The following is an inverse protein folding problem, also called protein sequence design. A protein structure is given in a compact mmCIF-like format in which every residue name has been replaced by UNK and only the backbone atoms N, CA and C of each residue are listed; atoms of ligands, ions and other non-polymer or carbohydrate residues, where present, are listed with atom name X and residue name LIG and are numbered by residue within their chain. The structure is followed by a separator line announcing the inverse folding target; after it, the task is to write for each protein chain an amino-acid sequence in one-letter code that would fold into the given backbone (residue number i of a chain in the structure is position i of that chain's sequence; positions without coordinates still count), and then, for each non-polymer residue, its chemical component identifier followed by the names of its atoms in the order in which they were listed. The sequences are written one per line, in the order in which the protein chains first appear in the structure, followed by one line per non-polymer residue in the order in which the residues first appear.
data_IF_425733646151
#
_entry.id   IF_425733646151
#
_cell.length_a   1.000
_cell.length_b   1.000
_cell.length_c   1.000
_cell.angle_alpha   90.00
_cell.angle_beta   90.00
_cell.angle_gamma   90.00
#
_symmetry.space_group_name_H-M   'P 1'
#
loop_
_entity.id
_entity.type
_entity.pdbx_description
1 polymer ?
#
# COMPACT_ATOMS: atom_id res chain seq x y z
N UNK A 1 0.96 22.23 2.39
CA UNK A 1 2.42 21.80 2.09
C UNK A 1 2.73 21.97 0.83
N UNK A 2 4.10 21.76 0.80
CA UNK A 2 4.65 22.51 -0.80
C UNK A 2 4.09 21.32 -1.89
N UNK A 3 3.15 21.69 -2.74
CA UNK A 3 2.74 20.51 -3.71
C UNK A 3 3.26 19.76 -4.70
N UNK A 4 4.66 21.02 -4.47
CA UNK A 4 5.61 19.67 -5.67
C UNK A 4 6.15 18.80 -4.61
N UNK A 5 6.21 18.29 -3.50
CA UNK A 5 6.58 17.53 -2.75
C UNK A 5 5.63 16.53 -2.60
N UNK A 6 4.54 17.01 -2.99
CA UNK A 6 3.25 15.52 -2.88
C UNK A 6 3.31 14.96 -4.54
N UNK A 7 3.40 15.59 -5.49
CA UNK A 7 3.65 15.42 -6.42
C UNK A 7 4.67 14.41 -6.48
N UNK A 8 5.73 14.74 -6.10
CA UNK A 8 7.68 14.01 -6.15
C UNK A 8 6.78 12.47 -5.57
N UNK A 9 6.46 12.19 -4.54
CA UNK A 9 5.80 11.63 -3.67
C UNK A 9 5.01 10.55 -4.84
N UNK A 10 3.96 11.06 -4.76
CA UNK A 10 3.11 10.08 -5.94
C UNK A 10 3.80 9.86 -7.15
N UNK A 11 4.59 10.58 -8.27
CA UNK A 11 6.05 10.00 -8.97
C UNK A 11 6.67 8.48 -8.59
N UNK A 12 7.34 8.89 -7.72
CA UNK A 12 8.31 8.01 -6.68
C UNK A 12 6.89 6.48 -6.25
N UNK A 13 5.95 6.70 -5.74
CA UNK A 13 5.29 5.62 -5.52
C UNK A 13 4.77 5.04 -6.61
N UNK A 14 4.45 5.53 -7.99
CA UNK A 14 4.25 5.15 -9.40
C UNK A 14 5.53 4.00 -9.73
N UNK A 15 6.85 4.97 -9.81
CA UNK A 15 7.35 4.09 -10.62
C UNK A 15 7.61 2.63 -9.88
N UNK A 16 8.13 3.14 -8.11
CA UNK A 16 7.99 2.00 -7.57
C UNK A 16 6.83 0.56 -7.22
N UNK A 17 5.41 1.11 -7.85
CA UNK A 17 4.36 0.04 -8.36
C UNK A 17 4.95 -0.78 -9.47
N UNK A 18 5.30 0.40 -10.18
CA UNK A 18 5.82 -0.73 -11.75
C UNK A 18 7.35 -1.35 -11.31
N UNK A 19 8.24 -0.92 -10.44
CA UNK A 19 9.10 -1.81 -10.62
C UNK A 19 8.90 -3.00 -9.52
N UNK A 20 7.70 -2.88 -8.62
CA UNK A 20 7.48 -3.72 -7.97
C UNK A 20 6.39 -5.01 -8.15
N UNK A 21 5.89 -4.32 -9.47
CA UNK A 21 4.63 -5.00 -10.05
C UNK A 21 5.56 -5.98 -11.15
N UNK A 22 6.14 -5.13 -11.84
CA UNK A 22 7.46 -6.00 -12.77
C UNK A 22 8.38 -7.53 -12.15
N UNK A 23 9.03 -6.24 -10.87
CA UNK A 23 10.44 -7.38 -10.73
C UNK A 23 9.66 -8.29 -9.37
N UNK A 24 8.85 -7.83 -8.53
CA UNK A 24 7.91 -8.65 -7.23
C UNK A 24 7.29 -9.95 -8.06
N UNK A 25 6.12 -9.61 -8.63
CA UNK A 25 5.37 -10.65 -9.32
C UNK A 25 6.01 -11.79 -9.69
N UNK A 26 7.17 -11.78 -10.38
CA UNK A 26 8.23 -13.03 -11.22
C UNK A 26 9.38 -13.93 -10.28
N UNK A 27 9.33 -12.58 -8.92
CA UNK A 27 10.25 -13.50 -8.20
C UNK A 27 10.16 -14.07 -6.41
N UNK A 28 9.13 -12.95 -6.27
CA UNK A 28 8.70 -13.16 -4.84
C UNK A 28 7.57 -13.19 -5.23
N UNK A 29 7.07 -14.52 -4.16
CA UNK A 29 5.28 -14.87 -4.33
C UNK A 29 4.27 -13.92 -3.53
N UNK A 30 4.42 -12.76 -3.59
CA UNK A 30 4.02 -11.69 -2.84
C UNK A 30 2.33 -11.73 -3.11
N UNK A 31 2.03 -11.80 -1.79
CA UNK A 31 -0.04 -12.16 -1.73
C UNK A 31 -0.71 -10.84 -2.51
N UNK A 32 -1.40 -11.03 -3.18
CA UNK A 32 -2.46 -10.05 -3.81
C UNK A 32 -2.83 -8.75 -2.38
N UNK A 33 -2.91 -9.03 -1.62
CA UNK A 33 -3.08 -8.54 -0.06
C UNK A 33 -2.38 -7.42 0.13
N UNK A 34 -1.30 -7.53 -0.07
CA UNK A 34 -0.21 -6.30 -0.05
C UNK A 34 -0.01 -5.37 -1.44
N UNK A 35 -0.21 -5.98 -2.51
CA UNK A 35 -0.75 -5.17 -4.17
C UNK A 35 -1.77 -4.06 -3.71
N UNK A 36 -2.78 -4.60 -3.28
CA UNK A 36 -4.06 -3.60 -3.37
C UNK A 36 -3.93 -2.79 -1.87
N UNK A 37 -3.37 -3.25 -0.77
CA UNK A 37 -2.95 -2.36 0.00
C UNK A 37 -2.02 -0.99 -0.52
N UNK A 38 -1.30 -1.46 -1.47
CA UNK A 38 -0.30 -0.45 -2.36
C UNK A 38 -0.70 0.57 -3.33
N UNK A 39 -1.62 0.15 -3.47
CA UNK A 39 -2.79 0.64 -4.94
C UNK A 39 -3.89 1.47 -3.85
N UNK A 40 -4.33 1.30 -2.68
CA UNK A 40 -4.90 2.58 -1.87
C UNK A 40 -3.97 3.24 -1.23
N UNK A 41 -3.00 3.06 -0.79
CA UNK A 41 -1.50 4.05 -0.38
C UNK A 41 -1.17 4.69 -1.65
N UNK A 42 -1.18 4.88 -3.32
CA UNK A 42 -1.07 5.04 -3.88
C UNK A 42 -2.43 6.50 -4.33
N UNK A 43 -3.49 5.83 -4.14
CA UNK A 43 -4.46 6.82 -4.23
C UNK A 43 -4.91 7.50 -3.14
N UNK A 44 -4.11 7.35 -1.79
CA UNK A 44 -3.77 8.30 -0.76
C UNK A 44 -2.78 9.36 -1.23
N UNK A 45 -1.78 9.08 -1.83
CA UNK A 45 -0.88 10.42 -2.85
C UNK A 45 -1.82 10.79 -3.99
N UNK A 46 -2.61 10.52 -4.64
CA UNK A 46 -3.26 10.83 -5.60
C UNK A 46 -4.68 12.02 -4.93
N UNK A 47 -5.23 11.81 -3.94
CA UNK A 47 -6.12 12.84 -3.14
C UNK A 47 -5.03 13.82 -2.77
N UNK A 48 -3.97 13.48 -2.00
CA UNK A 48 -3.19 14.69 -1.58
C UNK A 48 -2.76 15.74 -2.37
N UNK A 49 -2.22 15.26 -3.95
CA UNK A 49 -2.14 16.26 -4.78
C UNK A 49 -3.52 17.03 -5.48
N UNK A 50 -4.19 16.12 -5.40
CA UNK A 50 -5.85 17.02 -5.77
C UNK A 50 -6.27 17.73 -4.51
N UNK A 51 -5.58 17.52 -3.51
CA UNK A 51 -6.11 18.11 -2.42
C UNK A 51 -5.78 19.65 -2.28
N UNK A 52 -4.31 20.06 -3.12
CA UNK A 52 -4.06 21.30 -3.38
C UNK A 52 -4.14 22.13 -4.46
N UNK A 53 -5.14 21.10 -4.97
CA UNK A 53 -5.41 22.07 -6.66
C UNK A 53 -7.39 22.63 -6.40
N UNK A 54 -7.81 21.40 -5.37
CA UNK A 54 -9.44 21.50 -5.68
C UNK A 54 -10.24 21.14 -4.05
N UNK A 55 -10.57 22.04 -3.42
CA UNK A 55 -11.31 21.60 -1.44
C UNK A 55 -10.44 21.44 -0.72
N UNK A 56 -9.33 21.96 -0.10
CA UNK A 56 -8.45 21.48 0.25
C UNK A 56 -8.61 20.81 1.88
N UNK A 57 -9.68 21.28 2.45
CA UNK A 57 -10.50 20.54 3.43
C UNK A 57 -10.90 18.88 3.49
N UNK A 58 -11.82 19.12 2.15
CA UNK A 58 -12.39 17.49 1.79
C UNK A 58 -11.37 16.81 1.43
N UNK A 59 -10.58 17.29 0.66
CA UNK A 59 -9.43 15.84 0.09
C UNK A 59 -8.68 15.52 1.19
N UNK A 60 -8.13 16.57 2.22
CA UNK A 60 -7.39 15.94 3.35
C UNK A 60 -7.81 15.01 4.39
N UNK A 61 -9.34 15.20 4.61
CA UNK A 61 -10.10 14.13 5.32
C UNK A 61 -10.00 13.19 4.61
N UNK A 62 -9.96 12.62 3.07
CA UNK A 62 -10.01 12.08 1.95
C UNK A 62 -8.49 11.27 2.10
N UNK A 63 -7.85 11.69 2.17
CA UNK A 63 -6.58 11.34 2.27
C UNK A 63 -6.41 10.32 3.52
N UNK A 64 -6.47 11.47 4.75
CA UNK A 64 -6.40 10.52 5.62
C UNK A 64 -7.19 9.47 5.49
N UNK A 65 -8.47 9.34 5.89
CA UNK A 65 -9.23 8.30 5.64
C UNK A 65 -8.37 6.95 4.56
N UNK A 66 -7.96 7.44 3.51
CA UNK A 66 -7.39 6.80 2.55
C UNK A 66 -6.23 5.85 2.99
N UNK A 67 -5.49 6.82 3.20
CA UNK A 67 -4.03 6.21 4.25
C UNK A 67 -4.13 5.28 5.62
N UNK A 68 -5.31 5.68 6.17
CA UNK A 68 -5.71 4.63 7.39
C UNK A 68 -6.09 3.53 6.69
N UNK A 69 -7.00 3.48 5.92
CA UNK A 69 -7.53 2.65 5.33
C UNK A 69 -6.06 1.73 4.39
N UNK A 70 -5.56 2.36 3.88
CA UNK A 70 -4.08 1.53 3.48
C UNK A 70 -3.46 0.87 4.55
N UNK A 71 -3.29 1.25 5.57
CA UNK A 71 -2.44 1.04 6.84
C UNK A 71 -3.04 -0.37 7.60
N UNK A 72 -4.61 -0.13 7.65
CA UNK A 72 -5.43 -1.39 7.91
C UNK A 72 -5.31 -2.51 6.91
N UNK A 73 -5.29 -2.55 5.87
CA UNK A 73 -5.19 -3.45 4.90
C UNK A 73 -3.79 -3.80 4.43
N UNK A 74 -2.72 -3.43 4.85
CA UNK A 74 -1.25 -3.44 5.31
C UNK A 74 -1.02 -4.30 6.52
N UNK A 75 -1.52 -4.10 7.25
CA UNK A 75 -1.58 -5.01 8.61
C UNK A 75 -2.34 -5.75 8.64
N UNK A 76 -3.25 -5.90 8.40
CA UNK A 76 -4.52 -7.48 7.41
C UNK A 76 -3.06 -8.24 6.95
N UNK A 77 -2.84 -7.90 5.62
CA UNK A 77 -2.13 -8.13 4.89
C UNK A 77 -1.12 -8.89 5.44
N UNK A 78 -0.23 -8.11 6.31
CA UNK A 78 1.20 -8.97 7.14
C UNK A 78 0.72 -10.06 8.39
N UNK A 79 -0.48 -9.44 9.04
CA UNK A 79 -1.33 -10.54 9.79
C UNK A 79 -1.73 -11.81 9.25
N UNK A 80 -2.16 -11.88 7.96
CA UNK A 80 -2.56 -13.08 7.51
C UNK A 80 -1.58 -13.84 6.71
N UNK A 81 -0.62 -13.44 6.25
CA UNK A 81 1.04 -14.04 5.79
C UNK A 81 1.60 -14.47 7.06
N UNK A 82 1.63 -14.29 8.28
CA UNK A 82 2.25 -14.32 9.21
C UNK A 82 1.46 -15.56 9.98
N UNK A 83 0.11 -15.43 10.14
CA UNK A 83 -0.52 -16.66 10.07
C UNK A 83 -0.46 -18.18 9.86
N UNK A 84 -0.05 -17.99 8.32
CA UNK A 84 -0.04 -18.64 7.13
C UNK A 84 1.37 -19.45 7.02
N UNK A 85 2.23 -18.52 7.82
CA UNK A 85 3.97 -19.17 7.70
C UNK A 85 4.08 -19.57 9.14
N UNK A 86 3.18 -19.59 9.88
CA UNK A 86 2.98 -20.05 11.61
C UNK A 86 2.43 -21.38 11.23
N UNK A 87 1.30 -21.65 10.44
CA UNK A 87 0.92 -22.76 9.98
C UNK A 87 1.52 -24.18 9.56
N UNK A 88 2.16 -23.43 8.36
CA UNK A 88 3.30 -24.40 7.89
C UNK A 88 4.19 -24.96 8.96
N UNK A 89 4.86 -24.29 9.98
CA UNK A 89 5.30 -24.47 10.77
C UNK A 89 5.34 -25.29 11.98
N UNK A 90 3.63 -26.14 12.40
CA UNK A 90 3.01 -26.62 12.80
C UNK A 90 2.58 -28.16 11.92
N UNK A 91 3.05 -28.11 10.85
CA UNK A 91 2.56 -29.40 10.00
C UNK A 91 4.00 -30.26 9.90
N UNK A 92 4.83 -29.41 10.05
CA UNK A 92 6.56 -30.06 9.93
C UNK A 92 7.21 -30.80 11.17
N UNK A 93 5.99 -30.99 12.17
CA UNK A 93 6.75 -31.15 12.92
C UNK A 93 5.71 -33.09 13.68
N UNK A 94 5.27 -33.75 12.81
CA UNK A 94 4.38 -34.98 13.07
C UNK A 94 5.84 -35.83 12.35
N UNK A 95 6.48 -36.48 13.37
CA UNK A 95 7.63 -37.83 13.32
C UNK A 95 6.80 -38.66 12.47
#
# INVERSE_FOLDING_TARGET
MFQESELFNLVLGVISLIFFAGFGTRRLSIPRSLLVAYGCLLLSYLFTVVEGFIAPDAFNLLEHLAGAAAGVMFAYGCLHISRRSNGNAAGDRTP
#
